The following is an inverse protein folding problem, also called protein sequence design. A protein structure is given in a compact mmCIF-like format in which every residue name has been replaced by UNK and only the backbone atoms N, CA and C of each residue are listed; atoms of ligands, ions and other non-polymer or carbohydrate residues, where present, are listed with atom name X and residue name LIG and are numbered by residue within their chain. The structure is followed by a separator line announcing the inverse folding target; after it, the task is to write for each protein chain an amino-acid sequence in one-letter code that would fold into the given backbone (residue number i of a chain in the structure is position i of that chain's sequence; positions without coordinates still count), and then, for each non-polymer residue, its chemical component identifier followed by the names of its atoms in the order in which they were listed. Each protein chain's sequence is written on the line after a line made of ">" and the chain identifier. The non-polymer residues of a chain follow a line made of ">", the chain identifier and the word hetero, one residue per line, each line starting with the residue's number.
data_IF_236617502133
#
_entry.id   IF_236617502133
#
_cell.length_a   1.000
_cell.length_b   1.000
_cell.length_c   1.000
_cell.angle_alpha   90.00
_cell.angle_beta   90.00
_cell.angle_gamma   90.00
#
_symmetry.space_group_name_H-M   'P 1'
#
loop_
_entity.id
_entity.type
_entity.pdbx_description
1 polymer ?
#
# COMPACT_ATOMS: atom_id res chain seq x y z
N UNK A 1 3.76 -23.42 -21.18
CA UNK A 1 3.22 -22.28 -21.59
C UNK A 1 4.17 -21.51 -22.66
N UNK A 2 5.61 -21.69 -22.75
CA UNK A 2 6.79 -21.13 -23.50
C UNK A 2 6.45 -21.68 -25.03
N UNK A 3 5.81 -23.00 -25.71
CA UNK A 3 5.71 -23.64 -26.81
C UNK A 3 4.08 -23.67 -27.37
N UNK A 4 3.65 -22.78 -26.58
CA UNK A 4 2.20 -22.46 -26.92
C UNK A 4 2.37 -20.63 -27.73
N UNK A 5 1.39 -21.03 -28.76
CA UNK A 5 1.02 -19.02 -29.65
C UNK A 5 0.50 -19.09 -29.50
N UNK A 6 -0.34 -18.10 -28.67
CA UNK A 6 -1.31 -17.22 -28.33
C UNK A 6 -1.75 -16.27 -29.37
N UNK A 7 -2.65 -16.18 -29.79
CA UNK A 7 -3.00 -14.87 -29.95
C UNK A 7 -2.79 -13.47 -29.64
N UNK A 8 -3.41 -13.59 -28.01
CA UNK A 8 -3.50 -12.73 -27.11
C UNK A 8 -2.77 -12.79 -25.63
N UNK A 9 -1.66 -12.85 -25.30
CA UNK A 9 -1.53 -12.36 -23.95
C UNK A 9 -1.97 -11.02 -22.91
N UNK A 10 -2.49 -10.90 -21.99
CA UNK A 10 -2.59 -10.42 -21.26
C UNK A 10 -2.26 -10.02 -19.61
N UNK A 11 -1.28 -9.31 -19.39
CA UNK A 11 -0.91 -9.32 -18.49
C UNK A 11 -1.56 -8.49 -17.53
N UNK A 12 -2.52 -8.66 -16.39
CA UNK A 12 -3.23 -8.12 -15.40
C UNK A 12 -2.09 -7.50 -14.36
N UNK A 13 -2.09 -6.11 -13.72
CA UNK A 13 -1.04 -6.17 -12.55
C UNK A 13 0.49 -5.91 -13.14
N UNK A 14 0.80 -5.24 -14.24
CA UNK A 14 1.70 -5.94 -15.12
C UNK A 14 3.29 -5.30 -14.14
N UNK A 15 2.72 -4.27 -13.32
CA UNK A 15 4.03 -3.96 -12.13
C UNK A 15 4.75 -5.43 -11.56
N UNK A 16 4.01 -6.17 -11.70
CA UNK A 16 4.72 -7.65 -11.52
C UNK A 16 5.87 -7.86 -12.03
N UNK A 17 5.90 -7.21 -13.44
CA UNK A 17 7.13 -7.35 -14.00
C UNK A 17 7.96 -6.35 -14.36
N UNK A 18 7.86 -5.27 -13.79
CA UNK A 18 8.92 -4.00 -13.41
C UNK A 18 10.90 -4.07 -13.46
N UNK A 19 11.24 -5.25 -12.45
CA UNK A 19 12.29 -5.76 -12.54
C UNK A 19 12.84 -6.61 -14.13
N UNK A 20 13.81 -6.08 -15.05
CA UNK A 20 13.65 -6.76 -16.13
C UNK A 20 14.63 -7.98 -15.98
N UNK A 21 15.41 -7.87 -14.83
CA UNK A 21 16.41 -9.01 -14.29
C UNK A 21 15.31 -10.22 -13.33
N UNK A 22 13.99 -9.90 -13.06
CA UNK A 22 13.53 -11.18 -12.07
C UNK A 22 13.20 -11.91 -12.75
N UNK A 23 12.97 -12.98 -12.39
CA UNK A 23 12.57 -15.01 -13.10
C UNK A 23 11.06 -14.46 -13.46
N UNK A 24 10.04 -13.27 -13.05
CA UNK A 24 8.63 -13.16 -13.72
C UNK A 24 8.73 -12.63 -14.83
N UNK A 25 9.27 -11.62 -14.83
CA UNK A 25 10.03 -10.73 -15.64
C UNK A 25 10.19 -11.76 -17.29
N UNK A 26 11.19 -12.43 -16.90
CA UNK A 26 11.51 -13.22 -17.76
C UNK A 26 10.58 -14.77 -18.20
N UNK A 27 10.01 -15.20 -17.50
CA UNK A 27 9.10 -15.95 -17.42
C UNK A 27 8.13 -15.61 -18.64
N UNK A 28 7.81 -14.32 -18.22
CA UNK A 28 6.40 -13.39 -18.78
C UNK A 28 7.32 -13.42 -20.40
N UNK A 29 8.30 -13.00 -20.88
CA UNK A 29 8.79 -12.66 -22.08
C UNK A 29 9.04 -13.94 -23.00
N UNK A 30 8.72 -15.37 -22.31
CA UNK A 30 8.98 -16.58 -22.71
C UNK A 30 7.86 -16.62 -23.90
N UNK A 31 6.78 -16.24 -23.27
CA UNK A 31 5.19 -16.15 -23.60
C UNK A 31 5.02 -15.64 -25.57
N UNK A 32 4.74 -16.30 -26.41
CA UNK A 32 4.94 -16.15 -27.77
C UNK A 32 3.41 -16.08 -27.99
N UNK A 33 3.13 -14.67 -28.44
CA UNK A 33 1.65 -13.76 -28.59
C UNK A 33 1.74 -13.13 -29.71
N UNK A 34 1.33 -13.01 -30.82
CA UNK A 34 0.48 -12.21 -32.04
C UNK A 34 0.21 -10.89 -31.26
N UNK A 35 -0.55 -10.73 -30.22
CA UNK A 35 -0.84 -9.62 -29.95
C UNK A 35 -0.48 -9.68 -28.09
N UNK A 36 0.13 -8.74 -27.65
CA UNK A 36 0.54 -8.13 -25.84
C UNK A 36 -0.20 -6.84 -25.32
N UNK A 37 -0.82 -7.32 -24.36
CA UNK A 37 -1.19 -6.23 -23.58
C UNK A 37 -1.04 -5.89 -21.82
N UNK A 38 -0.16 -4.75 -21.33
CA UNK A 38 -0.55 -5.01 -19.78
C UNK A 38 -1.47 -3.66 -19.56
N UNK A 39 -2.12 -4.19 -18.55
CA UNK A 39 -2.57 -3.47 -17.38
C UNK A 39 -2.20 -3.00 -15.98
N UNK A 40 -2.17 -2.05 -15.98
CA UNK A 40 -1.56 -1.56 -14.14
C UNK A 40 -2.56 -0.27 -13.47
N UNK A 41 -2.92 -0.39 -12.60
CA UNK A 41 -4.06 0.36 -11.91
C UNK A 41 -3.07 1.58 -11.51
N UNK A 42 -1.67 0.68 -11.42
CA UNK A 42 -0.71 2.38 -10.86
C UNK A 42 0.16 3.08 -12.01
N UNK A 43 0.22 4.06 -11.78
CA UNK A 43 0.52 5.00 -12.71
C UNK A 43 2.21 4.18 -12.87
N UNK A 44 2.87 4.89 -14.26
CA UNK A 44 4.03 4.58 -14.03
C UNK A 44 4.61 5.89 -13.81
N UNK A 45 5.44 5.05 -12.47
CA UNK A 45 5.44 6.33 -11.65
C UNK A 45 7.10 6.08 -10.99
N UNK A 46 7.60 5.38 -10.33
CA UNK A 46 8.46 5.01 -9.71
C UNK A 46 10.32 4.96 -10.13
N UNK A 47 10.38 4.79 -11.86
CA UNK A 47 11.33 4.30 -12.26
C UNK A 47 11.18 4.24 -13.62
N UNK A 48 12.02 4.99 -14.42
CA UNK A 48 11.85 4.66 -16.05
C UNK A 48 12.54 3.51 -16.80
N UNK A 49 12.97 2.20 -15.68
CA UNK A 49 13.05 0.73 -16.00
C UNK A 49 12.07 0.19 -15.62
N UNK A 50 10.88 0.45 -14.91
CA UNK A 50 9.52 -0.21 -14.65
C UNK A 50 9.22 0.09 -15.96
N UNK A 51 9.39 1.17 -17.01
CA UNK A 51 8.73 1.13 -17.66
C UNK A 51 9.28 0.58 -19.33
N UNK A 52 10.82 0.61 -18.78
CA UNK A 52 11.33 -0.48 -19.92
C UNK A 52 11.07 -1.39 -19.97
N UNK A 53 11.04 -2.12 -18.60
CA UNK A 53 10.36 -3.79 -18.48
C UNK A 53 9.28 -4.41 -19.19
N UNK A 54 8.05 -2.90 -18.81
CA UNK A 54 6.76 -3.47 -19.85
C UNK A 54 6.60 -3.25 -21.06
N UNK A 55 7.25 -2.27 -21.63
CA UNK A 55 7.49 -1.93 -22.78
C UNK A 55 8.51 -3.04 -23.77
N UNK A 56 9.56 -3.42 -23.17
CA UNK A 56 9.90 -4.66 -23.89
C UNK A 56 9.20 -6.04 -23.75
N UNK A 57 8.29 -6.22 -23.08
CA UNK A 57 7.28 -7.56 -23.14
C UNK A 57 6.60 -6.88 -24.52
N UNK A 58 5.58 -5.97 -24.32
CA UNK A 58 4.88 -5.34 -25.19
C UNK A 58 5.25 -5.66 -26.41
N UNK A 59 6.62 -4.68 -27.07
CA UNK A 59 7.48 -4.18 -27.83
C UNK A 59 8.85 -4.70 -27.80
N UNK A 60 9.41 -5.88 -27.98
CA UNK A 60 10.45 -6.33 -27.78
C UNK A 60 11.35 -5.89 -28.87
N UNK A 61 12.72 -5.18 -28.19
CA UNK A 61 13.44 -4.09 -28.66
C UNK A 61 13.09 -2.65 -29.28
N UNK A 62 12.44 -2.12 -28.98
CA UNK A 62 11.83 -0.96 -29.09
C UNK A 62 12.59 -0.22 -28.72
N UNK A 63 12.61 -0.27 -27.07
CA UNK A 63 13.83 0.62 -26.30
C UNK A 63 15.34 0.69 -26.25
N UNK A 64 15.72 -0.36 -27.21
CA UNK A 64 16.94 -0.72 -27.34
C UNK A 64 17.33 -1.78 -26.16
N UNK A 65 18.70 -1.91 -26.24
CA UNK A 65 19.10 -2.84 -25.09
C UNK A 65 18.83 -2.11 -23.48
N UNK A 66 18.89 -3.07 -22.67
CA UNK A 66 18.96 -2.28 -21.57
C UNK A 66 20.30 -1.44 -21.04
N UNK A 67 21.48 -1.76 -21.69
CA UNK A 67 22.34 -0.64 -21.43
C UNK A 67 22.53 0.46 -22.12
N UNK A 68 21.53 0.79 -23.35
CA UNK A 68 21.26 1.64 -24.24
C UNK A 68 20.54 2.62 -23.32
N UNK A 69 18.82 1.40 -22.95
CA UNK A 69 17.74 2.69 -22.06
C UNK A 69 18.65 3.26 -20.95
N UNK A 70 19.60 2.55 -20.33
CA UNK A 70 20.20 3.20 -18.88
C UNK A 70 20.86 4.32 -19.75
N UNK A 71 21.69 4.23 -19.84
CA UNK A 71 22.68 5.71 -20.66
C UNK A 71 21.72 6.75 -21.40
N UNK A 72 20.85 6.11 -22.26
CA UNK A 72 20.30 7.60 -22.96
C UNK A 72 18.62 8.05 -21.96
N UNK A 73 17.92 6.93 -21.06
CA UNK A 73 17.03 7.24 -20.37
C UNK A 73 16.87 7.43 -18.51
N UNK A 74 17.34 6.15 -18.29
CA UNK A 74 17.11 5.87 -17.08
C UNK A 74 18.14 7.19 -16.05
N UNK A 75 19.55 7.06 -16.41
CA UNK A 75 20.61 8.07 -15.92
C UNK A 75 19.97 9.35 -15.64
N UNK A 76 20.28 10.00 -17.27
CA UNK A 76 19.50 11.31 -17.55
C UNK A 76 18.03 11.82 -16.85
N UNK A 77 17.12 10.73 -16.68
CA UNK A 77 16.04 11.09 -16.64
C UNK A 77 15.84 11.36 -14.41
N UNK A 78 16.06 9.89 -14.16
CA UNK A 78 16.21 9.19 -12.79
C UNK A 78 17.48 10.09 -12.03
N UNK A 79 18.31 10.49 -12.34
CA UNK A 79 19.68 10.64 -11.73
C UNK A 79 19.67 12.34 -11.52
N UNK A 80 19.80 12.78 -13.27
CA UNK A 80 19.94 14.47 -13.43
C UNK A 80 18.78 14.80 -13.84
N UNK A 81 17.56 14.29 -13.97
CA UNK A 81 16.44 15.32 -14.11
C UNK A 81 15.94 15.89 -15.15
N UNK A 82 17.00 15.82 -16.00
CA UNK A 82 16.45 15.95 -17.33
C UNK A 82 15.70 16.08 -17.84
N UNK A 83 15.10 17.27 -18.33
CA UNK A 83 13.39 16.94 -18.96
C UNK A 83 12.94 17.20 -19.91
N UNK A 84 14.13 17.13 -21.03
CA UNK A 84 14.37 16.99 -22.40
C UNK A 84 14.07 15.51 -22.66
N UNK A 85 14.96 14.36 -22.04
CA UNK A 85 15.09 13.28 -22.19
C UNK A 85 13.70 12.81 -21.52
N UNK A 86 12.87 13.04 -20.23
CA UNK A 86 11.74 12.67 -20.28
C UNK A 86 10.54 13.35 -21.05
N UNK A 87 10.72 14.24 -21.76
CA UNK A 87 9.71 14.73 -22.73
C UNK A 87 9.91 13.64 -23.86
N UNK A 88 11.38 13.54 -24.31
CA UNK A 88 11.64 12.57 -25.38
C UNK A 88 11.15 11.17 -25.50
N UNK A 89 11.35 10.47 -23.91
CA UNK A 89 10.94 9.16 -23.61
C UNK A 89 8.95 9.17 -23.53
N UNK A 90 8.94 10.30 -23.71
CA UNK A 90 7.08 10.45 -23.41
C UNK A 90 6.72 10.19 -25.06
N UNK A 91 7.29 10.90 -25.69
CA UNK A 91 6.95 10.90 -26.54
C UNK A 91 7.00 9.60 -27.88
N UNK A 92 8.01 9.00 -27.36
CA UNK A 92 8.01 7.41 -27.67
C UNK A 92 7.05 6.61 -27.55
N UNK A 93 7.01 6.94 -25.51
CA UNK A 93 5.62 5.94 -25.37
C UNK A 93 4.13 6.12 -25.85
N UNK A 94 4.10 7.44 -25.80
CA UNK A 94 2.47 7.85 -25.87
C UNK A 94 1.86 7.27 -27.01
N UNK A 95 1.66 7.03 -28.07
CA UNK A 95 0.96 5.68 -29.10
C UNK A 95 0.64 4.52 -27.74
N UNK A 96 1.60 3.92 -27.27
CA UNK A 96 1.52 2.70 -26.91
C UNK A 96 1.01 2.56 -25.80
N UNK A 97 0.65 4.45 -24.76
CA UNK A 97 -0.25 3.56 -23.49
C UNK A 97 -1.96 4.49 -22.93
N UNK A 98 -2.48 4.08 -22.99
CA UNK A 98 -3.93 4.56 -22.89
C UNK A 98 -4.08 4.73 -21.18
N UNK A 99 -4.28 5.75 -20.68
CA UNK A 99 -4.45 6.51 -19.44
C UNK A 99 -5.84 7.15 -19.02
N UNK A 100 -6.15 6.24 -18.22
CA UNK A 100 -7.84 7.46 -18.25
C UNK A 100 -8.39 7.15 -16.38
N UNK A 101 -8.56 8.42 -15.96
CA UNK A 101 -8.89 8.46 -14.39
C UNK A 101 -10.41 8.10 -14.10
N UNK A 102 -10.86 7.79 -13.19
CA UNK A 102 -12.41 7.34 -13.11
C UNK A 102 -13.31 8.73 -13.08
N UNK A 103 -12.60 9.80 -12.49
CA UNK A 103 -13.06 11.26 -12.72
C UNK A 103 -13.52 11.59 -14.03
N UNK A 104 -12.73 11.17 -15.07
CA UNK A 104 -12.64 11.47 -16.27
C UNK A 104 -14.08 10.44 -16.99
N UNK A 105 -13.65 8.87 -16.62
CA UNK A 105 -14.89 8.13 -17.51
C UNK A 105 -16.06 7.63 -16.72
N UNK A 106 -16.31 8.12 -15.16
CA UNK A 106 -16.84 7.07 -14.64
C UNK A 106 -18.05 8.34 -13.44
N UNK A 107 -18.64 9.28 -14.12
CA UNK A 107 -19.17 10.48 -14.01
C UNK A 107 -20.37 10.55 -12.70
N UNK A 108 -21.01 9.11 -12.60
CA UNK A 108 -21.92 8.45 -12.39
C UNK A 108 -21.48 8.13 -10.60
N UNK A 109 -20.42 7.73 -10.29
CA UNK A 109 -19.47 7.12 -9.33
C UNK A 109 -20.24 8.01 -8.06
N UNK A 110 -20.63 7.80 -6.80
CA UNK A 110 -21.01 8.85 -5.74
C UNK A 110 -19.64 9.23 -5.45
N UNK A 111 -19.90 10.25 -4.72
CA UNK A 111 -18.49 10.72 -3.64
C UNK A 111 -18.10 10.14 -2.96
N UNK A 112 -16.73 9.85 -2.72
CA UNK A 112 -15.41 9.62 -2.22
C UNK A 112 -14.85 10.78 -1.23
N UNK A 113 -14.63 10.50 0.21
CA UNK A 113 -14.07 11.35 1.14
C UNK A 113 -13.02 10.87 1.68
N UNK A 114 -11.47 10.82 1.38
CA UNK A 114 -10.70 10.88 2.07
C UNK A 114 -10.62 12.24 3.23
N UNK A 115 -10.69 11.11 4.31
CA UNK A 115 -10.06 11.75 6.21
C UNK A 115 -9.37 10.58 6.40
N UNK A 116 -8.20 11.60 7.32
CA UNK A 116 -6.92 11.28 8.08
C UNK A 116 -7.88 11.63 9.82
N UNK A 117 -8.02 10.33 10.18
CA UNK A 117 -8.29 9.94 12.13
C UNK A 117 -7.44 10.32 12.80
N UNK A 118 -6.87 11.05 13.68
CA UNK A 118 -6.36 11.40 14.44
C UNK A 118 -6.69 10.91 15.56
N UNK A 119 -6.26 10.04 16.44
CA UNK A 119 -5.91 9.36 17.68
C UNK A 119 -5.15 9.83 18.14
N UNK A 120 -5.51 9.88 19.48
CA UNK A 120 -4.17 10.00 20.85
C UNK A 120 -4.14 9.35 22.04
N UNK A 121 -3.21 8.63 22.01
CA UNK A 121 -2.53 7.57 22.38
C UNK A 121 -3.19 7.94 24.19
N UNK A 122 -3.59 7.20 24.83
CA UNK A 122 -3.34 7.02 26.27
C UNK A 122 -1.79 6.88 26.62
N UNK A 123 -1.57 7.29 28.03
CA UNK A 123 -0.45 7.51 28.68
C UNK A 123 -0.03 6.29 28.77
N UNK A 124 -0.48 5.05 28.82
CA UNK A 124 -0.23 3.56 28.92
C UNK A 124 0.43 3.08 27.35
N UNK A 125 -0.12 3.32 26.24
CA UNK A 125 0.63 3.02 25.46
C UNK A 125 1.37 4.41 25.14
N UNK A 126 1.11 5.52 25.19
CA UNK A 126 2.04 6.07 25.17
C UNK A 126 3.61 5.88 25.75
N UNK A 127 3.70 5.62 26.81
CA UNK A 127 5.11 5.56 27.54
C UNK A 127 5.85 4.36 27.28
N UNK A 128 5.26 3.40 25.90
CA UNK A 128 5.55 2.40 25.91
C UNK A 128 5.84 2.50 24.36
N UNK A 129 5.49 3.39 23.70
CA UNK A 129 5.46 3.89 22.28
C UNK A 129 7.00 5.02 22.58
N UNK A 130 7.42 5.96 23.51
CA UNK A 130 8.37 7.05 24.13
C UNK A 130 9.28 5.73 24.21
N UNK A 131 9.30 4.79 25.27
CA UNK A 131 10.67 4.25 25.70
C UNK A 131 11.39 3.40 24.12
N UNK A 132 10.56 2.70 23.46
CA UNK A 132 10.55 2.22 22.00
C UNK A 132 11.27 3.33 21.01
N UNK A 133 11.15 4.28 21.00
CA UNK A 133 11.66 4.96 20.03
C UNK A 133 12.46 6.08 20.87
N UNK A 134 12.87 6.15 21.53
CA UNK A 134 14.27 6.56 22.39
C UNK A 134 15.23 5.50 22.16
N UNK A 135 14.73 4.33 22.54
CA UNK A 135 15.83 3.23 22.29
C UNK A 135 16.51 3.14 20.95
N UNK A 136 15.24 3.09 19.48
CA UNK A 136 15.32 2.96 18.34
C UNK A 136 16.30 4.01 17.91
N UNK A 137 15.77 5.20 18.57
CA UNK A 137 16.33 6.55 17.94
C UNK A 137 18.39 6.29 18.26
N UNK A 138 18.59 5.81 19.52
CA UNK A 138 19.80 5.88 20.31
C UNK A 138 20.25 4.54 19.07
N UNK A 139 19.93 3.20 18.96
CA UNK A 139 20.53 2.49 18.46
C UNK A 139 20.79 2.73 16.73
N UNK A 140 19.81 3.30 16.04
CA UNK A 140 20.10 3.97 15.02
C UNK A 140 20.70 5.10 14.58
N UNK A 141 21.02 6.18 15.25
CA UNK A 141 21.71 7.13 15.30
C UNK A 141 23.18 6.51 15.74
N UNK A 142 23.20 5.84 16.56
CA UNK A 142 25.09 5.36 16.89
C UNK A 142 25.44 4.23 15.96
N UNK A 143 24.28 3.72 14.91
CA UNK A 143 24.81 2.68 13.63
C UNK A 143 25.25 3.74 12.58
N UNK A 144 24.54 4.43 12.05
CA UNK A 144 24.55 5.70 11.56
C UNK A 144 26.31 6.65 11.42
N UNK A 145 26.03 6.28 13.03
CA UNK A 145 27.75 7.18 12.80
C UNK A 145 28.70 6.50 12.71
N UNK A 146 28.67 4.91 12.93
CA UNK A 146 29.24 4.37 12.77
C UNK A 146 29.70 3.55 11.29
N UNK A 147 28.90 3.47 10.57
CA UNK A 147 28.90 2.56 9.65
C UNK A 147 27.94 3.07 8.34
N UNK A 148 27.61 4.38 8.61
CA UNK A 148 26.84 4.99 7.81
C UNK A 148 25.39 4.76 7.68
N UNK A 149 24.47 5.47 6.55
CA UNK A 149 22.77 5.08 6.59
C UNK A 149 22.69 3.87 5.61
N UNK A 150 23.40 3.82 4.91
CA UNK A 150 23.12 2.70 3.97
C UNK A 150 23.17 0.82 4.35
N UNK A 151 24.31 0.81 5.46
CA UNK A 151 24.52 -0.13 6.45
C UNK A 151 23.34 0.02 7.87
N UNK A 152 22.86 1.00 7.94
CA UNK A 152 21.79 0.97 9.03
C UNK A 152 20.36 0.59 8.75
N UNK A 153 19.82 0.70 6.91
CA UNK A 153 18.73 0.30 6.50
C UNK A 153 17.81 -0.88 7.13
N UNK A 154 18.49 -1.44 7.63
CA UNK A 154 17.42 -2.38 8.52
C UNK A 154 17.37 -2.30 9.80
N UNK A 155 18.17 -1.65 10.63
CA UNK A 155 18.03 -1.30 11.70
C UNK A 155 16.51 -0.12 11.39
N UNK A 156 16.88 0.84 10.93
CA UNK A 156 15.79 2.05 10.60
C UNK A 156 14.68 0.87 10.30
N UNK A 157 14.17 0.26 9.32
CA UNK A 157 13.33 -0.22 9.18
C UNK A 157 12.53 -0.90 9.94
N UNK A 158 13.32 -1.53 10.78
CA UNK A 158 12.91 -2.36 12.40
C UNK A 158 12.10 -1.60 13.03
N UNK A 159 13.06 -0.41 13.49
CA UNK A 159 12.90 0.79 14.40
C UNK A 159 11.17 0.96 14.14
N UNK A 160 11.02 1.44 12.42
CA UNK A 160 9.68 1.90 12.39
C UNK A 160 8.59 1.27 12.17
N UNK A 161 8.93 -0.09 11.95
CA UNK A 161 7.58 -1.73 12.22
C UNK A 161 7.55 -1.65 13.75
N UNK A 162 8.39 -1.72 14.51
CA UNK A 162 8.39 -1.71 15.59
C UNK A 162 7.11 -0.43 16.34
N UNK A 163 7.81 0.40 16.15
CA UNK A 163 6.72 1.52 16.45
C UNK A 163 5.64 1.75 15.54
N UNK A 164 5.17 1.12 14.63
CA UNK A 164 3.70 1.17 13.53
C UNK A 164 2.54 0.01 15.00
N UNK A 165 3.82 -0.90 15.00
CA UNK A 165 2.90 -2.05 15.70
C UNK A 165 2.53 -1.27 16.66
N UNK A 166 3.62 -0.56 17.89
CA UNK A 166 2.69 0.10 18.80
C UNK A 166 2.26 1.03 19.01
N UNK A 167 1.56 1.77 17.52
CA UNK A 167 0.68 2.53 17.41
C UNK A 167 -0.50 1.73 17.20
N UNK A 168 -0.47 0.65 16.52
CA UNK A 168 -2.28 -0.34 16.47
C UNK A 168 -2.38 -0.56 17.97
N UNK A 169 -1.34 -1.93 18.27
CA UNK A 169 -1.03 -1.67 19.82
C UNK A 169 -0.22 -2.38 20.49
N UNK A 170 0.57 -2.10 21.40
CA UNK A 170 1.68 -2.88 22.18
C UNK A 170 1.55 -4.24 21.97
N UNK A 171 0.36 -4.75 21.95
CA UNK A 171 0.15 -6.50 22.60
C UNK A 171 0.27 -7.41 21.28
N UNK A 172 1.02 -6.16 19.84
CA UNK A 172 1.04 -7.14 18.73
C UNK A 172 2.02 -7.32 18.52
N UNK A 173 3.09 -6.61 19.27
CA UNK A 173 4.82 -6.98 19.44
C UNK A 173 5.15 -8.00 20.10
N UNK A 174 5.84 -9.07 18.87
CA UNK A 174 6.53 -10.80 18.59
C UNK A 174 7.98 -9.81 20.16
N UNK A 175 7.26 -10.08 21.40
CA UNK A 175 8.60 -9.98 22.66
C UNK A 175 8.48 -10.73 23.33
N UNK A 176 9.55 -11.04 23.81
CA UNK A 176 9.68 -12.25 25.01
C UNK A 176 8.53 -11.61 26.34
N UNK A 177 8.04 -10.47 26.40
CA UNK A 177 7.11 -10.23 27.79
C UNK A 177 6.06 -9.78 26.84
N UNK A 178 4.93 -9.92 27.63
CA UNK A 178 3.22 -9.67 26.60
C UNK A 178 3.00 -8.42 27.30
N UNK A 179 2.84 -7.60 26.08
CA UNK A 179 2.45 -6.10 26.24
C UNK A 179 0.76 -6.53 26.67
N UNK A 180 -0.01 -5.84 27.47
CA UNK A 180 -1.61 -5.10 27.75
C UNK A 180 -1.91 -4.79 26.09
N UNK A 181 -3.02 -4.99 25.56
CA UNK A 181 -4.01 -4.45 24.71
C UNK A 181 -4.35 -2.73 25.04
N UNK A 182 -3.42 -1.86 24.91
CA UNK A 182 -3.69 -0.55 24.87
C UNK A 182 -3.62 -0.14 23.24
N UNK A 183 -5.12 0.11 22.76
CA UNK A 183 -5.03 0.42 21.30
C UNK A 183 -5.82 1.32 21.19
N UNK A 184 -6.00 2.75 21.51
CA UNK A 184 -6.89 3.84 21.02
C UNK A 184 -7.13 3.87 19.39
N UNK A 185 -6.59 3.25 18.84
CA UNK A 185 -7.40 3.15 17.15
C UNK A 185 -8.24 2.20 17.41
N UNK A 186 -8.59 0.95 18.43
CA UNK A 186 -9.17 -0.05 18.08
C UNK A 186 -10.36 0.25 19.13
N UNK A 187 -10.29 1.25 20.03
CA UNK A 187 -11.43 2.21 20.68
C UNK A 187 -12.18 3.12 20.38
N UNK A 188 -11.37 3.47 19.24
CA UNK A 188 -12.00 4.64 18.20
C UNK A 188 -13.02 3.77 17.16
N UNK A 189 -12.18 2.92 16.92
CA UNK A 189 -12.68 2.02 15.65
C UNK A 189 -13.79 1.12 15.95
N UNK A 190 -13.80 0.88 17.45
CA UNK A 190 -15.10 0.15 18.56
C UNK A 190 -16.18 1.05 18.54
N UNK A 191 -15.82 2.73 18.74
CA UNK A 191 -17.20 3.16 19.00
C UNK A 191 -17.61 3.55 17.84
N UNK A 192 -16.93 3.93 16.24
CA UNK A 192 -17.10 4.36 14.79
C UNK A 192 -18.33 3.36 14.57
N UNK A 193 -17.99 1.65 14.92
CA UNK A 193 -18.62 0.71 14.22
C UNK A 193 -20.10 1.01 15.06
N UNK A 194 -20.28 1.18 16.62
CA UNK A 194 -21.41 1.15 17.37
C UNK A 194 -21.97 2.35 16.91
N UNK A 195 -21.55 3.12 16.77
CA UNK A 195 -22.27 4.86 16.67
C UNK A 195 -22.99 5.01 15.55
N UNK A 196 -22.09 4.96 14.65
CA UNK A 196 -21.98 5.42 12.74
C UNK A 196 -22.25 4.40 12.16
N UNK A 197 -22.30 2.97 12.35
CA UNK A 197 -22.49 2.18 11.42
C UNK A 197 -23.77 1.35 11.63
N UNK A 198 -24.98 2.46 11.86
CA UNK A 198 -25.65 1.57 12.20
C UNK A 198 -26.51 0.70 11.39
N UNK A 199 -26.92 1.03 9.95
CA UNK A 199 -27.37 0.45 8.46
C UNK A 199 -26.01 0.69 7.40
N UNK A 200 -25.06 0.45 7.40
CA UNK A 200 -23.98 0.40 6.56
C UNK A 200 -23.07 -0.44 6.91
N UNK A 201 -21.94 -0.52 6.08
CA UNK A 201 -21.22 -1.76 5.95
C UNK A 201 -19.67 -1.49 5.73
N UNK A 202 -18.75 -2.12 6.54
CA UNK A 202 -17.26 -1.32 6.65
C UNK A 202 -16.43 -2.41 6.47
N UNK A 203 -15.41 -2.09 5.21
CA UNK A 203 -14.04 -2.69 5.07
C UNK A 203 -13.09 -2.21 6.18
N UNK A 204 -12.23 -2.91 6.55
CA UNK A 204 -11.07 -2.95 8.24
C UNK A 204 -10.12 -3.32 7.63
N UNK A 205 -8.60 -2.39 7.18
CA UNK A 205 -7.90 -3.05 6.39
C UNK A 205 -6.58 -2.88 7.48
N UNK A 206 -6.12 -3.93 7.55
CA UNK A 206 -4.40 -3.89 8.18
C UNK A 206 -3.42 -4.63 8.06
N UNK A 207 -2.52 -4.25 7.77
CA UNK A 207 -1.28 -5.26 7.42
C UNK A 207 -0.72 -6.01 8.10
N UNK A 208 -1.15 -5.53 9.62
CA UNK A 208 -0.59 -6.47 10.92
C UNK A 208 -1.83 -7.37 11.41
N UNK A 209 -1.62 -8.95 11.07
CA UNK A 209 -2.72 -9.99 11.27
C UNK A 209 -3.01 -9.78 13.08
N UNK A 210 -1.70 -9.90 13.64
CA UNK A 210 -1.79 -9.62 14.94
C UNK A 210 -3.29 -8.49 15.18
N UNK A 211 -2.92 -7.03 14.35
CA UNK A 211 -4.34 -5.73 14.47
C UNK A 211 -5.69 -6.59 14.60
N UNK A 212 -5.39 -7.35 12.97
CA UNK A 212 -6.68 -8.27 12.88
C UNK A 212 -7.25 -9.16 13.83
N UNK A 213 -6.52 -9.77 14.53
CA UNK A 213 -7.06 -10.59 15.94
C UNK A 213 -7.36 -9.93 16.89
N UNK A 214 -7.19 -8.64 17.19
CA UNK A 214 -7.34 -7.91 18.13
C UNK A 214 -8.52 -7.31 17.84
N UNK A 215 -8.83 -6.65 16.56
CA UNK A 215 -10.06 -6.45 16.10
C UNK A 215 -11.28 -7.57 16.11
N UNK A 216 -11.07 -9.12 15.25
CA UNK A 216 -12.16 -10.00 15.61
C UNK A 216 -12.34 -9.78 17.17
N UNK A 217 -11.17 -9.94 18.04
CA UNK A 217 -11.55 -10.16 19.27
C UNK A 217 -12.95 -9.48 20.17
N UNK A 218 -12.72 -7.94 19.93
CA UNK A 218 -13.51 -7.14 20.03
C UNK A 218 -14.47 -6.63 19.45
N UNK A 219 -15.26 -7.61 17.95
CA UNK A 219 -15.88 -7.68 17.43
C UNK A 219 -16.84 -8.43 17.86
N UNK A 220 -16.48 -9.55 18.50
CA UNK A 220 -17.01 -10.77 19.14
C UNK A 220 -17.61 -10.21 20.17
N UNK A 221 -16.91 -9.73 21.03
CA UNK A 221 -16.78 -9.06 22.55
C UNK A 221 -18.50 -8.03 22.46
N UNK A 222 -18.21 -6.96 21.55
CA UNK A 222 -19.68 -6.36 20.53
C UNK A 222 -20.55 -7.00 20.04
N UNK A 223 -20.48 -8.06 20.34
CA UNK A 223 -21.90 -8.78 18.82
C UNK A 223 -21.88 -8.22 18.37
N UNK A 224 -20.96 -8.03 17.02
CA UNK A 224 -20.86 -7.33 16.01
C UNK A 224 -20.55 -8.63 14.78
N UNK A 225 -21.16 -8.77 14.10
CA UNK A 225 -21.25 -9.98 12.73
C UNK A 225 -19.96 -9.64 11.72
N UNK A 226 -19.11 -10.32 11.27
CA UNK A 226 -18.14 -10.12 10.42
C UNK A 226 -17.69 -11.10 9.80
N UNK A 227 -16.84 -10.49 8.30
CA UNK A 227 -16.59 -11.94 7.79
C UNK A 227 -14.68 -11.43 7.95
N UNK A 228 -13.54 -12.42 7.38
CA UNK A 228 -12.77 -12.13 7.86
C UNK A 228 -11.81 -13.06 6.46
N UNK A 229 -11.06 -12.32 5.96
CA UNK A 229 -9.79 -13.14 5.02
C UNK A 229 -8.53 -12.54 4.84
N UNK A 230 -7.41 -13.45 4.89
CA UNK A 230 -6.00 -12.85 4.63
C UNK A 230 -5.62 -13.61 3.81
N UNK A 231 -3.68 -13.49 3.20
CA UNK A 231 -3.18 -14.54 2.24
C UNK A 231 -2.91 -15.73 2.62
N UNK A 232 -3.64 -16.43 3.41
CA UNK A 232 -4.04 -18.10 3.94
C UNK A 232 -4.60 -18.51 3.44
N UNK A 233 -6.02 -17.51 3.37
CA UNK A 233 -7.30 -17.98 3.34
C UNK A 233 -7.41 -18.46 1.61
N UNK A 234 -7.95 -19.62 1.74
CA UNK A 234 -8.23 -20.77 0.35
C UNK A 234 -8.79 -20.13 -0.01
N UNK A 235 -9.24 -20.02 -1.90
CA UNK A 235 -10.29 -19.84 -2.77
C UNK A 235 -11.36 -19.72 -2.86
N UNK A 236 -11.63 -20.64 -2.73
CA UNK A 236 -13.58 -20.86 -2.38
C UNK A 236 -13.65 -19.84 -0.99
N UNK A 237 -13.08 -19.93 0.41
CA UNK A 237 -13.56 -19.46 1.58
C UNK A 237 -13.70 -17.88 1.45
N UNK A 238 -12.59 -17.55 0.57
CA UNK A 238 -11.99 -16.15 0.17
C UNK A 238 -13.37 -15.73 -0.42
N UNK A 239 -14.16 -16.42 -1.88
CA UNK A 239 -15.37 -15.97 -2.39
C UNK A 239 -16.63 -16.57 -1.41
N UNK A 240 -16.47 -17.37 -0.71
CA UNK A 240 -17.62 -17.52 0.58
C UNK A 240 -17.97 -16.38 1.38
N UNK A 241 -16.74 -15.65 1.79
CA UNK A 241 -16.69 -14.68 2.85
C UNK A 241 -17.20 -13.43 1.76
N UNK A 242 -16.73 -12.94 0.75
CA UNK A 242 -17.37 -11.89 -0.14
C UNK A 242 -18.60 -11.58 -0.70
N UNK A 243 -19.27 -13.32 -0.58
CA UNK A 243 -20.70 -13.40 -1.31
C UNK A 243 -21.36 -13.20 0.24
N UNK A 244 -21.02 -13.56 1.48
CA UNK A 244 -21.57 -13.40 2.51
C UNK A 244 -22.07 -12.31 3.00
N UNK A 245 -20.64 -11.18 2.84
CA UNK A 245 -20.67 -9.86 3.25
C UNK A 245 -21.33 -8.81 1.94
N UNK A 246 -21.50 -9.20 0.65
CA UNK A 246 -22.20 -8.79 0.03
C UNK A 246 -23.88 -8.96 -0.08
N UNK A 247 -24.13 -10.20 0.18
CA UNK A 247 -25.96 -10.86 0.19
C UNK A 247 -26.43 -10.43 1.73
N UNK A 248 -25.49 -10.37 2.93
CA UNK A 248 -26.08 -10.70 4.21
C UNK A 248 -26.47 -9.26 4.67
N UNK A 249 -27.46 -8.70 5.12
CA UNK A 249 -27.51 -7.30 6.04
C UNK A 249 -27.16 -7.52 7.25
N UNK A 250 -27.16 -8.79 7.97
CA UNK A 250 -26.70 -8.91 9.55
C UNK A 250 -25.56 -9.02 9.32
N UNK A 251 -24.20 -8.96 8.11
CA UNK A 251 -22.80 -9.01 8.39
C UNK A 251 -22.36 -7.33 7.98
N UNK A 252 -21.50 -6.87 8.80
CA UNK A 252 -21.69 -5.41 8.44
C UNK A 252 -20.33 -5.08 8.74
N UNK A 253 -19.63 -5.70 8.85
CA UNK A 253 -17.87 -5.90 8.88
C UNK A 253 -17.00 -6.43 7.89
N UNK A 254 -15.94 -6.32 7.28
CA UNK A 254 -15.81 -7.24 6.50
C UNK A 254 -14.09 -6.39 6.80
N UNK A 255 -13.10 -7.63 7.49
CA UNK A 255 -11.84 -7.36 7.79
C UNK A 255 -10.78 -8.00 6.74
N UNK A 256 -9.95 -7.76 6.48
CA UNK A 256 -9.18 -7.84 5.10
C UNK A 256 -7.90 -7.35 5.48
N UNK A 257 -6.43 -8.36 4.84
CA UNK A 257 -5.06 -8.21 4.97
C UNK A 257 -5.24 -7.40 4.22
N UNK A 258 -4.35 -6.19 4.28
CA UNK A 258 -3.73 -4.95 3.10
C UNK A 258 -3.38 -6.01 1.81
N UNK A 259 -2.35 -6.32 2.39
CA UNK A 259 -1.40 -7.50 1.27
C UNK A 259 -2.84 -8.68 0.46
N UNK A 260 -3.49 -9.28 0.99
CA UNK A 260 -4.53 -9.81 0.70
C UNK A 260 -5.66 -8.78 -0.23
N UNK A 261 -6.00 -7.73 0.09
CA UNK A 261 -6.96 -6.73 -0.62
C UNK A 261 -6.99 -6.59 -1.87
N UNK A 262 -5.28 -6.96 -1.98
CA UNK A 262 -5.05 -6.19 -3.73
C UNK A 262 -5.62 -7.36 -4.52
N UNK A 263 -5.92 -8.34 -4.66
CA UNK A 263 -6.80 -9.10 -5.56
C UNK A 263 -8.10 -8.71 -5.74
N UNK A 264 -8.21 -8.15 -6.91
CA UNK A 264 -9.55 -7.91 -7.82
C UNK A 264 -11.00 -7.79 -7.36
N UNK A 265 -10.83 -7.57 -6.17
CA UNK A 265 -12.22 -7.75 -5.26
C UNK A 265 -13.52 -7.00 -5.58
N UNK A 266 -14.16 -6.80 -5.72
CA UNK A 266 -15.61 -6.26 -5.91
C UNK A 266 -16.36 -6.24 -4.62
N UNK A 267 -16.19 -5.36 -3.46
CA UNK A 267 -17.20 -4.56 -2.53
C UNK A 267 -17.96 -4.00 -2.41
N UNK A 268 -18.56 -3.71 -3.09
CA UNK A 268 -19.58 -2.26 -3.32
C UNK A 268 -20.71 -2.23 -2.69
N UNK A 269 -21.11 -3.81 -1.49
CA UNK A 269 -22.13 -3.16 -0.65
C UNK A 269 -21.77 -1.97 0.69
N UNK A 270 -19.75 -2.34 0.81
CA UNK A 270 -19.43 -1.09 1.58
C UNK A 270 -19.41 0.43 1.65
N UNK A 271 -19.51 1.08 2.04
CA UNK A 271 -20.03 2.53 1.90
C UNK A 271 -18.58 3.23 3.30
N UNK A 272 -18.26 2.33 4.17
CA UNK A 272 -16.84 2.80 5.03
C UNK A 272 -16.06 2.29 4.66
N UNK A 273 -14.43 2.59 5.10
CA UNK A 273 -13.77 2.19 4.41
C UNK A 273 -12.54 2.53 5.78
N UNK A 274 -11.99 2.06 6.37
CA UNK A 274 -10.87 1.71 7.46
C UNK A 274 -9.59 1.44 7.13
N UNK A 275 -8.25 2.17 7.36
CA UNK A 275 -7.12 1.33 6.78
C UNK A 275 -6.41 1.82 8.34
N UNK A 276 -6.50 0.63 9.51
CA UNK A 276 -6.10 1.40 10.79
C UNK A 276 -4.47 1.39 10.62
N UNK A 277 -3.70 1.19 9.68
CA UNK A 277 -2.07 1.04 9.56
C UNK A 277 -1.55 1.65 8.46
N UNK A 278 -1.73 2.98 7.86
CA UNK A 278 -1.71 3.69 6.84
C UNK A 278 -0.05 3.69 6.54
N UNK A 279 0.73 3.21 5.31
CA UNK A 279 1.09 2.73 4.77
C UNK A 279 2.33 3.51 4.05
N UNK A 280 3.92 3.39 3.63
CA UNK A 280 4.36 4.23 3.13
C UNK A 280 4.10 4.78 1.51
N UNK A 281 3.24 3.43 1.01
CA UNK A 281 3.18 3.71 -0.81
C UNK A 281 1.66 3.75 -0.11
N UNK A 282 0.54 5.35 -0.57
CA UNK A 282 -0.40 5.87 -0.75
C UNK A 282 -1.57 4.64 -1.68
N UNK A 283 -0.34 4.27 -2.82
CA UNK A 283 -1.50 3.66 -4.14
C UNK A 283 -1.93 1.92 -3.19
N UNK A 284 -1.13 1.06 -2.31
CA UNK A 284 -1.95 0.14 -1.69
C UNK A 284 -2.98 0.97 -1.00
N UNK A 285 -3.13 1.40 -0.43
CA UNK A 285 -4.42 1.88 0.57
C UNK A 285 -5.29 2.19 -0.56
N UNK A 286 -5.01 3.22 -1.62
CA UNK A 286 -5.92 4.05 -2.98
C UNK A 286 -6.40 2.50 -3.70
N UNK A 287 -5.47 1.36 -3.37
CA UNK A 287 -6.24 0.09 -4.64
C UNK A 287 -7.25 -0.47 -3.26
N UNK A 288 -6.85 -0.52 -2.11
CA UNK A 288 -8.32 -1.30 -0.76
C UNK A 288 -9.27 -0.66 -1.02
N UNK A 289 -9.03 0.92 -0.92
CA UNK A 289 -10.44 1.57 -0.97
C UNK A 289 -11.18 1.52 -2.44
N UNK A 290 -10.60 1.66 -3.37
CA UNK A 290 -11.42 1.36 -4.91
C UNK A 290 -12.01 0.22 -5.08
N UNK A 291 -11.77 -0.83 -4.06
CA UNK A 291 -12.29 -1.89 -3.94
C UNK A 291 -14.16 -1.84 -3.48
N UNK A 292 -14.51 -0.70 -3.15
CA UNK A 292 -15.52 0.54 -2.94
C UNK A 292 -16.03 0.82 -3.57
N UNK A 293 -15.25 1.75 -4.22
CA UNK A 293 -15.30 3.00 -5.14
C UNK A 293 -15.55 2.40 -6.56
N UNK A 294 -16.47 1.21 -6.89
CA UNK A 294 -16.70 0.88 -8.47
C UNK A 294 -18.01 1.07 -8.90
N UNK A 295 -18.01 0.69 -10.30
CA UNK A 295 -18.90 0.61 -11.23
C UNK A 295 -20.21 -0.36 -10.06
N UNK A 296 -21.40 0.38 -9.70
CA UNK A 296 -22.43 -0.75 -9.11
C UNK A 296 -22.86 0.26 -7.31
N UNK A 297 -21.36 1.16 -7.65
CA UNK A 297 -21.74 1.66 -6.04
C UNK A 297 -22.89 2.59 -6.21
N UNK A 298 -23.50 3.02 -5.38
CA UNK A 298 -24.66 4.43 -5.08
C UNK A 298 -24.37 4.96 -4.13
N UNK A 299 -24.01 4.73 -2.73
CA UNK A 299 -23.92 5.30 -1.41
C UNK A 299 -22.21 6.35 -1.56
N UNK A 300 -22.51 7.20 -0.85
CA UNK A 300 -20.81 7.95 -0.74
C UNK A 300 -20.27 7.37 -0.23
N UNK A 301 -18.59 7.28 -0.46
CA UNK A 301 -17.63 6.48 0.40
C UNK A 301 -16.95 7.55 1.22
N UNK A 302 -17.04 7.05 2.77
CA UNK A 302 -16.30 7.52 3.77
C UNK A 302 -15.04 6.84 3.82
N UNK A 303 -13.44 7.10 3.94
CA UNK A 303 -12.31 6.33 3.77
C UNK A 303 -11.31 7.21 4.99
N UNK A 304 -11.65 6.23 6.05
CA UNK A 304 -11.00 7.19 6.87
C UNK A 304 -9.18 5.74 7.07
N UNK A 305 -8.42 7.15 7.25
CA UNK A 305 -6.75 6.41 7.49
C UNK A 305 -6.61 7.20 9.20
N UNK A 306 -6.49 5.81 9.91
CA UNK A 306 -6.10 5.80 11.08
C UNK A 306 -4.98 6.57 11.84
N UNK A 307 -4.47 7.80 12.46
CA UNK A 307 -2.99 7.84 12.43
C UNK A 307 -2.91 7.96 14.05
N UNK A 308 -2.22 7.57 14.78
CA UNK A 308 -1.57 8.08 16.05
C UNK A 308 -0.88 9.17 16.01
N UNK A 309 -1.65 10.41 16.73
CA UNK A 309 -0.99 11.72 16.79
C UNK A 309 0.51 11.98 17.44
N UNK A 310 1.15 12.56 17.05
CA UNK A 310 2.56 12.86 17.38
C UNK A 310 3.47 11.33 17.42
N UNK A 311 3.50 10.74 16.63
CA UNK A 311 3.97 9.08 16.25
C UNK A 311 4.52 9.57 15.00
N UNK A 312 5.75 8.48 14.89
CA UNK A 312 5.91 7.77 13.29
C UNK A 312 5.26 7.81 12.26
N UNK A 313 3.84 7.71 12.55
CA UNK A 313 2.49 7.35 11.04
C UNK A 313 2.53 8.75 11.24
N UNK A 314 2.04 9.95 11.92
CA UNK A 314 1.99 11.28 11.55
C UNK A 314 3.33 12.41 11.25
N UNK A 315 4.46 11.70 11.45
CA UNK A 315 5.42 11.91 10.98
C UNK A 315 5.99 11.60 9.32
N UNK A 316 5.70 10.08 9.11
CA UNK A 316 5.59 9.47 7.61
C UNK A 316 4.70 9.78 6.95
N UNK A 317 3.25 11.05 7.02
CA UNK A 317 2.29 11.42 6.74
C UNK A 317 2.64 12.74 6.37
N UNK A 318 2.89 13.63 7.54
CA UNK A 318 3.97 15.04 6.69
C UNK A 318 5.20 14.93 5.55
N UNK A 319 6.20 13.63 5.97
CA UNK A 319 7.15 14.02 5.22
C UNK A 319 6.79 13.55 3.87
N UNK A 320 5.75 12.10 3.82
CA UNK A 320 5.07 12.05 2.33
C UNK A 320 4.53 13.47 1.78
N UNK A 321 3.95 14.26 2.30
CA UNK A 321 3.22 15.48 1.52
C UNK A 321 4.53 16.35 1.64
N UNK A 322 5.94 16.66 1.78
CA UNK A 322 7.02 17.35 1.85
C UNK A 322 7.20 17.18 0.81
N UNK A 323 7.37 15.55 0.24
CA UNK A 323 8.54 15.29 -0.55
C UNK A 323 7.29 14.72 -1.88
N UNK A 324 6.29 14.70 -1.46
CA UNK A 324 5.02 14.44 -2.94
C UNK A 324 5.50 15.80 -3.89
N UNK A 325 5.90 17.01 -3.20
CA UNK A 325 5.96 18.21 -3.94
C UNK A 325 7.23 18.06 -4.75
N UNK A 326 8.41 17.15 -4.39
CA UNK A 326 9.52 16.76 -5.15
C UNK A 326 9.54 15.57 -6.00
N UNK A 327 8.88 14.79 -5.28
CA UNK A 327 9.13 13.28 -5.54
C UNK A 327 7.40 12.36 -6.25
N UNK A 328 6.98 13.08 -7.54
CA UNK A 328 5.70 12.31 -8.07
C UNK A 328 6.10 11.03 -8.16
N UNK A 329 7.27 10.42 -7.96
CA UNK A 329 7.96 9.16 -8.33
C UNK A 329 8.68 8.32 -7.75
N UNK A 330 8.69 8.34 -6.41
CA UNK A 330 9.44 7.63 -5.37
C UNK A 330 8.56 6.96 -4.21
N UNK A 331 8.50 5.78 -4.51
CA UNK A 331 7.93 4.73 -3.65
C UNK A 331 7.33 3.37 -3.64
N UNK A 332 7.98 2.61 -4.18
CA UNK A 332 7.28 1.39 -4.38
C UNK A 332 6.81 0.10 -3.32
N UNK A 333 8.17 0.19 -2.52
CA UNK A 333 8.45 -1.00 -1.11
C UNK A 333 9.02 -0.40 -0.11
N UNK A 334 8.45 -0.72 1.24
CA UNK A 334 8.85 -0.84 2.52
C UNK A 334 10.61 -0.67 1.99
N UNK A 335 11.48 -1.42 1.50
CA UNK A 335 12.85 -1.21 1.03
C UNK A 335 13.55 0.18 0.13
N UNK A 336 12.74 0.32 -0.62
CA UNK A 336 12.90 1.07 -1.71
C UNK A 336 12.84 2.79 -0.83
N UNK A 337 11.29 2.99 0.23
CA UNK A 337 11.43 4.00 0.94
C UNK A 337 12.79 4.47 1.74
N UNK A 338 13.22 3.70 2.89
CA UNK A 338 14.34 3.47 3.46
C UNK A 338 15.71 3.66 2.74
N UNK A 339 15.71 3.67 1.49
CA UNK A 339 16.73 3.49 0.78
C UNK A 339 17.15 5.33 -0.02
N UNK A 340 15.91 6.00 0.18
CA UNK A 340 16.06 7.18 -0.47
C UNK A 340 15.62 7.98 1.22
N UNK A 341 15.83 7.86 2.76
CA UNK A 341 15.91 8.72 3.57
C UNK A 341 17.25 8.73 3.87
N UNK A 342 17.18 10.65 3.76
CA UNK A 342 18.58 11.19 4.44
C UNK A 342 18.68 10.69 5.69
N UNK A 343 19.89 11.19 6.18
CA UNK A 343 19.87 11.39 7.85
C UNK A 343 19.03 12.65 8.51
N UNK A 344 18.50 13.26 7.98
CA UNK A 344 18.02 14.35 8.61
C UNK A 344 16.75 13.74 8.52
N UNK A 345 15.84 12.82 7.57
CA UNK A 345 14.87 12.27 7.25
C UNK A 345 14.86 11.19 8.69
N UNK A 346 15.62 10.64 8.56
CA UNK A 346 15.63 9.81 9.76
C UNK A 346 15.85 10.05 11.29
N UNK A 347 16.53 11.59 11.56
CA UNK A 347 16.47 11.85 12.86
C UNK A 347 14.79 12.55 13.06
N UNK A 348 14.16 12.96 11.88
CA UNK A 348 13.00 13.42 11.99
C UNK A 348 11.97 12.83 12.29
N UNK A 349 11.94 11.51 11.91
CA UNK A 349 11.07 9.87 12.12
C UNK A 349 11.36 10.17 13.04
N UNK A 350 12.31 9.64 14.03
CA UNK A 350 12.88 9.00 15.24
C UNK A 350 12.87 10.27 16.25
N UNK A 351 12.42 11.61 16.09
CA UNK A 351 12.35 12.42 17.15
C UNK A 351 11.86 12.80 18.35
#
# INVERSE_FOLDING_TARGET
>A
LSTLEFDYVILDESQAIKNPSSKVTRAAQLLQAKHRLCMSGTPLQNNTFDVYAQMNFLNPGMLGSVEFFRQEFSVPIDKLGEPDRKEHLRKILYPFILRRTKEQVAKDLPEKQEIVLFCEMEKEQRDIYEAYRNDYRNQILGSIENQGIQRSQLAILQGLMKLRQICDSPAILNEKEEFPNYSIKLDELARQLKEDISDHKALVFSQFLGMLALIRSKLEELGIPYVYFDGSTSAPDREKAIQQFQKQESIRVFLISLKAGGVGLNLTAADYVYIMDPWWNPAVEQQAIDRTHRIGQTKNIFAYRMICKDSIEDKILKLQERKKALAKDIISDDTGFVKNLTREDVEYLFS
#
